data_IF_423538492791
#
_entry.id   IF_423538492791
#
_cell.length_a   1.000
_cell.length_b   1.000
_cell.length_c   1.000
_cell.angle_alpha   90.00
_cell.angle_beta   90.00
_cell.angle_gamma   90.00
#
_symmetry.space_group_name_H-M   'P 1'
#
loop_
_entity.id
_entity.type
_entity.pdbx_description
1 polymer ?
#
# COMPACT_ATOMS: atom_id res chain seq x y z
N UNK A 1 25.02 -1.14 9.46
CA UNK A 1 24.33 -0.49 7.83
C UNK A 1 23.16 -0.79 7.83
N UNK A 2 22.44 0.32 7.12
CA UNK A 2 20.69 0.41 7.34
C UNK A 2 20.17 -0.08 6.34
N UNK A 3 20.15 -1.08 5.62
CA UNK A 3 19.28 -1.54 4.66
C UNK A 3 18.29 -1.92 4.39
N UNK A 4 17.28 -1.00 3.51
CA UNK A 4 15.90 -0.94 3.98
C UNK A 4 15.26 -3.02 4.05
N UNK A 5 15.57 -3.59 3.34
CA UNK A 5 15.67 -4.73 3.59
C UNK A 5 15.22 -5.36 5.00
N UNK A 6 16.03 -4.77 5.99
CA UNK A 6 15.68 -5.02 7.26
C UNK A 6 14.45 -4.95 7.99
N UNK A 7 13.78 -4.15 7.48
CA UNK A 7 12.76 -3.58 8.04
C UNK A 7 11.46 -3.95 6.73
N UNK A 8 11.35 -4.59 5.79
CA UNK A 8 10.74 -4.96 4.59
C UNK A 8 9.91 -6.29 5.27
N UNK A 9 8.44 -5.72 5.11
CA UNK A 9 7.68 -6.79 5.00
C UNK A 9 7.59 -7.40 3.44
N UNK A 10 7.69 -8.38 3.44
CA UNK A 10 8.07 -9.63 1.90
C UNK A 10 6.44 -9.67 1.58
N UNK A 11 6.75 -9.51 -0.42
CA UNK A 11 5.10 -9.54 -1.15
C UNK A 11 4.38 -10.97 -0.44
N UNK A 12 5.28 -11.81 0.35
CA UNK A 12 4.65 -13.24 0.76
C UNK A 12 3.74 -13.22 1.95
N UNK A 13 3.85 -12.10 2.41
CA UNK A 13 3.30 -11.72 3.49
C UNK A 13 2.49 -10.67 3.52
N UNK A 14 2.48 -9.88 2.68
CA UNK A 14 1.30 -8.48 2.19
C UNK A 14 -0.17 -8.88 1.74
N UNK A 15 -1.14 -8.20 2.57
CA UNK A 15 -2.18 -8.39 1.55
C UNK A 15 -2.35 -7.23 0.75
N UNK A 16 -2.77 -7.62 -0.87
CA UNK A 16 -2.63 -6.88 -1.53
C UNK A 16 -3.80 -7.00 -2.79
N UNK A 17 -4.56 -6.07 -3.93
CA UNK A 17 -5.01 -6.30 -4.62
C UNK A 17 -4.53 -6.13 -6.02
N UNK A 18 -5.45 -6.89 -6.90
CA UNK A 18 -4.99 -7.08 -8.32
C UNK A 18 -5.66 -6.23 -9.27
N UNK A 19 -5.33 -5.22 -9.93
CA UNK A 19 -5.93 -4.19 -10.65
C UNK A 19 -7.09 -4.61 -11.43
N UNK A 20 -7.36 -5.64 -11.85
CA UNK A 20 -8.23 -5.90 -12.53
C UNK A 20 -9.38 -6.51 -11.20
N UNK A 21 -9.38 -6.26 -10.29
CA UNK A 21 -10.48 -6.72 -9.11
C UNK A 21 -11.56 -5.49 -9.20
N UNK A 22 -12.74 -6.13 -8.79
CA UNK A 22 -14.19 -5.44 -8.58
C UNK A 22 -14.21 -5.21 -7.33
N UNK A 23 -14.75 -3.45 -7.44
CA UNK A 23 -14.77 -2.94 -6.38
C UNK A 23 -15.46 -3.77 -4.96
N UNK A 24 -16.16 -4.59 -5.49
CA UNK A 24 -17.23 -5.80 -4.51
C UNK A 24 -15.70 -6.78 -3.44
N UNK A 25 -14.68 -6.71 -4.59
CA UNK A 25 -13.99 -8.32 -4.27
C UNK A 25 -12.68 -7.30 -3.48
N UNK A 26 -12.34 -5.81 -3.61
CA UNK A 26 -11.38 -4.94 -2.58
C UNK A 26 -11.91 -4.87 -1.51
N UNK A 27 -13.25 -4.91 -1.25
CA UNK A 27 -14.10 -4.06 -0.13
C UNK A 27 -13.79 -5.70 0.62
N UNK A 28 -13.80 -7.05 0.04
CA UNK A 28 -14.14 -8.23 1.02
C UNK A 28 -12.68 -8.51 1.23
N UNK A 29 -11.37 -8.14 0.33
CA UNK A 29 -10.24 -8.26 0.63
C UNK A 29 -9.94 -7.48 2.03
N UNK A 30 -9.88 -6.27 1.90
CA UNK A 30 -9.60 -5.48 3.02
C UNK A 30 -10.26 -5.49 3.97
N UNK A 31 -11.43 -6.02 4.57
CA UNK A 31 -12.17 -6.47 5.45
C UNK A 31 -11.46 -7.43 6.53
N UNK A 32 -10.89 -8.64 5.40
CA UNK A 32 -10.43 -10.00 6.11
C UNK A 32 -9.00 -9.37 6.68
N UNK A 33 -8.28 -8.56 5.64
CA UNK A 33 -6.94 -8.15 5.95
C UNK A 33 -6.60 -6.86 7.04
N UNK A 34 -7.51 -6.40 7.52
CA UNK A 34 -8.15 -5.10 7.99
C UNK A 34 -6.59 -4.29 8.02
N UNK A 35 -6.55 -3.92 6.72
CA UNK A 35 -5.82 -3.11 6.31
C UNK A 35 -6.73 -1.42 5.88
N UNK A 36 -6.64 -0.32 6.34
CA UNK A 36 -6.88 0.90 5.79
C UNK A 36 -6.34 1.35 4.50
N UNK A 37 -5.26 0.77 4.03
CA UNK A 37 -5.04 1.13 2.79
C UNK A 37 -4.23 -0.02 2.54
N UNK A 38 -4.25 -0.70 1.00
CA UNK A 38 -3.41 -1.50 0.58
C UNK A 38 -2.91 -1.56 -0.63
N UNK A 39 -2.09 -1.99 -1.23
CA UNK A 39 -1.70 -2.21 -2.43
C UNK A 39 -2.34 -2.79 -3.65
N UNK A 40 -1.85 -1.67 -4.47
CA UNK A 40 -2.40 -2.39 -5.99
C UNK A 40 -1.65 -2.87 -6.80
N UNK A 41 -1.98 -4.21 -7.41
CA UNK A 41 -0.47 -4.85 -8.33
C UNK A 41 -1.43 -5.21 -9.09
N UNK A 42 -0.73 -5.44 -10.77
CA UNK A 42 -0.96 -5.71 -11.89
C UNK A 42 -0.84 -7.25 -11.84
N UNK A 43 -1.43 -7.98 -13.18
CA UNK A 43 -0.36 -9.83 -12.63
C UNK A 43 0.22 -9.75 -13.25
N UNK A 44 1.59 -9.10 -13.50
CA UNK A 44 3.07 -9.53 -13.68
C UNK A 44 3.48 -8.93 -12.25
N UNK A 45 2.76 -8.41 -11.20
CA UNK A 45 3.39 -8.31 -9.94
C UNK A 45 3.96 -6.93 -9.30
N UNK A 46 3.95 -6.20 -10.48
CA UNK A 46 3.91 -4.65 -10.61
C UNK A 46 3.61 -3.80 -10.14
N UNK A 47 3.98 -2.91 -9.09
CA UNK A 47 3.25 -1.69 -8.42
C UNK A 47 2.22 -0.65 -8.95
N UNK A 48 1.01 -1.18 -8.97
CA UNK A 48 0.22 -0.12 -9.40
C UNK A 48 -0.44 1.45 -9.19
N UNK A 49 -0.39 1.42 -8.18
CA UNK A 49 -0.97 2.68 -6.92
C UNK A 49 -1.56 1.53 -5.65
N UNK A 50 -2.43 2.73 -4.55
CA UNK A 50 -2.83 2.24 -3.27
C UNK A 50 -4.35 2.51 -3.40
N UNK A 51 -5.17 1.96 -2.75
CA UNK A 51 -6.39 2.27 -2.70
C UNK A 51 -7.01 2.02 -1.09
N UNK A 52 -7.39 2.82 -0.92
CA UNK A 52 -7.71 3.24 1.26
C UNK A 52 -9.36 3.38 1.02
N UNK A 53 -9.73 3.21 2.44
CA UNK A 53 -10.70 3.45 2.64
C UNK A 53 -11.70 4.13 1.98
N UNK A 54 -11.07 5.47 2.83
CA UNK A 54 -11.74 6.46 1.98
C UNK A 54 -11.73 6.55 0.35
N UNK A 55 -11.39 6.00 -0.58
CA UNK A 55 -11.97 5.40 -1.71
C UNK A 55 -12.76 5.12 -1.86
N UNK A 56 -12.47 4.19 -1.62
CA UNK A 56 -13.20 2.82 -1.17
C UNK A 56 -15.11 3.34 -0.77
N UNK A 57 -15.29 4.23 0.21
CA UNK A 57 -16.34 4.82 0.72
C UNK A 57 -17.06 5.89 -0.45
N UNK A 58 -16.30 6.86 -0.94
CA UNK A 58 -16.51 7.49 -2.31
C UNK A 58 -16.97 6.63 -3.41
N UNK A 59 -16.13 5.79 -3.88
CA UNK A 59 -16.52 5.15 -4.77
C UNK A 59 -18.11 4.57 -4.39
N UNK A 60 -18.18 3.99 -3.36
CA UNK A 60 -20.09 2.89 -2.99
C UNK A 60 -20.71 4.11 -3.35
N UNK A 61 -20.59 5.73 -2.63
CA UNK A 61 -21.36 6.82 -2.92
C UNK A 61 -21.70 6.98 -3.69
N UNK A 62 -20.67 7.28 -4.75
CA UNK A 62 -20.95 7.84 -5.86
C UNK A 62 -20.64 7.03 -7.34
N UNK A 63 -20.39 5.92 -7.30
CA UNK A 63 -20.46 5.23 -8.13
C UNK A 63 -21.42 4.01 -8.32
N UNK A 64 -21.72 3.27 -7.10
CA UNK A 64 -22.42 2.13 -6.74
C UNK A 64 -23.56 2.29 -5.87
N UNK A 65 -24.15 3.83 -6.04
CA UNK A 65 -25.43 4.12 -4.94
C UNK A 65 -25.74 2.86 -3.66
N UNK A 66 -24.32 3.18 -3.13
CA UNK A 66 -24.29 2.11 -1.77
C UNK A 66 -24.98 0.73 -1.77
N UNK A 67 -24.39 0.13 -3.36
CA UNK A 67 -25.60 -1.44 -3.30
C UNK A 67 -24.37 -2.08 -3.73
N UNK A 68 -24.09 -2.70 -2.93
CA UNK A 68 -22.80 -4.29 -3.37
C UNK A 68 -22.98 -4.85 -5.00
N UNK A 69 -24.23 -5.16 -5.44
CA UNK A 69 -24.82 -5.40 -6.66
C UNK A 69 -24.07 -4.61 -7.41
N UNK A 70 -23.98 -2.95 -7.79
CA UNK A 70 -23.64 -2.34 -8.59
C UNK A 70 -21.95 -2.63 -8.39
N UNK A 71 -21.17 -2.58 -6.98
CA UNK A 71 -19.58 -2.86 -6.67
C UNK A 71 -19.17 -4.38 -7.49
N UNK A 72 -19.92 -4.98 -7.89
CA UNK A 72 -19.37 -6.63 -8.59
C UNK A 72 -19.17 -5.59 -10.01
N UNK A 73 -19.81 -4.99 -10.38
CA UNK A 73 -19.65 -4.64 -11.72
C UNK A 73 -19.03 -3.71 -11.73
N UNK A 74 -18.52 -3.00 -10.71
CA UNK A 74 -17.05 -1.83 -11.36
C UNK A 74 -15.65 -2.03 -11.16
N UNK A 75 -14.86 -1.80 -11.70
CA UNK A 75 -13.27 -2.25 -11.07
C UNK A 75 -12.65 -0.61 -10.52
N UNK A 76 -11.89 -1.57 -9.63
CA UNK A 76 -11.05 -0.84 -8.55
C UNK A 76 -10.29 0.42 -9.36
N UNK A 77 -9.70 0.18 -10.81
CA UNK A 77 -8.88 0.85 -11.24
C UNK A 77 -10.16 2.27 -11.74
N UNK A 78 -11.33 1.80 -11.73
CA UNK A 78 -12.42 3.13 -11.96
C UNK A 78 -12.47 3.91 -11.32
N UNK A 79 -11.67 3.55 -10.05
CA UNK A 79 -12.39 4.57 -8.62
C UNK A 79 -11.23 5.43 -8.93
N UNK A 80 -11.28 7.20 -8.79
CA UNK A 80 -10.75 8.05 -8.89
C UNK A 80 -9.78 8.03 -7.28
N UNK A 81 -8.56 7.52 -7.51
CA UNK A 81 -8.00 8.03 -6.07
C UNK A 81 -7.43 9.23 -5.87
N UNK A 82 -7.50 9.59 -4.57
CA UNK A 82 -6.58 11.15 -4.68
C UNK A 82 -4.93 11.42 -4.74
N UNK A 83 -4.35 10.12 -4.17
CA UNK A 83 -2.85 10.07 -4.31
C UNK A 83 -2.48 8.52 -3.75
N UNK A 84 -1.80 8.00 -4.41
CA UNK A 84 -1.13 6.65 -4.52
C UNK A 84 -0.15 7.01 -3.79
N UNK A 85 0.61 5.85 -2.98
CA UNK A 85 1.48 5.96 -1.99
C UNK A 85 3.03 5.70 -3.02
N UNK A 86 3.40 6.61 -3.09
CA UNK A 86 5.13 6.77 -3.67
C UNK A 86 6.02 5.74 -3.01
N UNK A 87 6.35 4.56 -3.99
CA UNK A 87 7.89 3.78 -4.08
C UNK A 87 8.83 4.16 -3.71
N UNK A 88 9.76 3.08 -3.00
CA UNK A 88 11.12 3.50 -3.18
C UNK A 88 11.64 2.17 -3.92
N UNK A 89 12.94 2.18 -4.25
CA UNK A 89 13.51 1.06 -4.66
C UNK A 89 14.41 0.59 -4.02
N UNK A 90 14.76 -0.94 -3.75
CA UNK A 90 15.62 -1.77 -2.62
C UNK A 90 16.74 -0.72 -2.25
N UNK A 91 17.47 0.42 -3.54
CA UNK A 91 18.49 1.14 -2.97
C UNK A 91 18.21 2.01 -2.26
N UNK A 92 17.05 2.73 -1.88
CA UNK A 92 16.54 3.70 -1.08
C UNK A 92 17.26 4.04 0.25
N UNK A 93 17.78 4.53 0.27
CA UNK A 93 18.32 5.26 2.05
C UNK A 93 16.81 5.09 2.84
N UNK A 94 17.42 5.10 4.60
CA UNK A 94 16.41 5.46 5.43
C UNK A 94 16.21 6.61 5.47
N UNK A 95 16.75 7.54 5.12
CA UNK A 95 16.29 9.03 4.99
C UNK A 95 15.25 9.01 3.96
N UNK A 96 15.10 8.49 3.00
CA UNK A 96 13.97 7.98 1.87
C UNK A 96 12.61 7.75 2.73
N UNK A 97 12.97 6.37 3.28
CA UNK A 97 11.67 5.83 3.71
C UNK A 97 11.00 7.07 4.47
N UNK A 98 11.96 7.77 5.86
CA UNK A 98 11.61 8.78 6.60
C UNK A 98 10.72 9.57 6.27
N UNK A 99 11.52 10.09 4.88
CA UNK A 99 10.45 11.09 4.40
C UNK A 99 9.21 10.94 3.43
N UNK A 100 9.24 9.59 2.98
CA UNK A 100 8.14 9.32 2.66
C UNK A 100 7.26 8.84 3.79
N UNK A 101 7.51 8.41 5.02
CA UNK A 101 6.24 7.77 5.80
C UNK A 101 5.96 9.40 6.79
N UNK A 102 6.33 10.49 6.09
CA UNK A 102 5.57 11.64 6.66
C UNK A 102 4.43 11.94 6.52
N UNK A 103 4.08 11.20 4.97
CA UNK A 103 2.95 11.36 4.22
C UNK A 103 2.02 10.25 3.93
N UNK A 104 3.16 8.91 4.02
CA UNK A 104 2.40 7.66 3.87
C UNK A 104 2.23 6.72 5.30
N UNK A 105 1.21 6.17 5.09
CA UNK A 105 1.21 4.37 6.30
C UNK A 105 1.91 3.77 6.08
N UNK A 106 2.43 3.56 4.74
CA UNK A 106 3.63 2.43 4.91
C UNK A 106 3.83 2.73 3.16
N UNK A 107 5.30 2.27 2.61
CA UNK A 107 6.31 2.62 1.45
C UNK A 107 6.15 1.46 0.90
N UNK A 108 5.44 1.20 -0.46
CA UNK A 108 6.15 0.46 -1.39
C UNK A 108 7.47 0.34 -1.63
N UNK A 109 7.91 -0.84 -1.70
CA UNK A 109 9.52 -1.25 -2.11
C UNK A 109 8.66 -1.83 -3.70
N UNK A 110 10.01 -1.82 -4.69
CA UNK A 110 10.33 -2.24 -5.99
C UNK A 110 11.44 -2.50 -6.06
N UNK A 111 11.38 -3.39 -7.34
CA UNK A 111 13.17 -3.96 -7.77
C UNK A 111 13.00 -2.78 -9.08
N UNK A 112 14.15 -3.14 -9.70
CA UNK A 112 14.65 -2.24 -10.48
C UNK A 112 13.77 -2.48 -11.92
N UNK A 113 12.54 -3.57 -12.01
CA UNK A 113 11.77 -3.69 -13.21
C UNK A 113 10.25 -3.19 -12.83
N UNK A 114 10.42 -2.56 -11.75
CA UNK A 114 8.74 -2.09 -10.90
C UNK A 114 7.98 -3.04 -10.12
N UNK A 115 8.65 -4.55 -10.33
CA UNK A 115 7.74 -5.22 -9.51
C UNK A 115 8.18 -5.30 -8.07
N UNK A 116 6.33 -5.57 -7.39
CA UNK A 116 6.59 -5.12 -6.37
C UNK A 116 7.11 -6.29 -4.71
N UNK A 117 8.25 -5.83 -4.32
CA UNK A 117 9.10 -7.11 -3.30
C UNK A 117 8.40 -6.94 -2.01
N UNK A 118 7.43 -5.92 -1.46
CA UNK A 118 6.91 -5.83 0.19
C UNK A 118 6.78 -4.20 0.36
N UNK A 119 7.06 -4.27 1.42
CA UNK A 119 6.38 -2.79 2.28
C UNK A 119 7.38 -2.90 3.20
N UNK A 120 7.28 -1.44 3.39
CA UNK A 120 7.49 -1.38 4.95
C UNK A 120 6.81 -0.14 5.32
N UNK A 121 6.18 -0.57 6.50
CA UNK A 121 5.43 0.25 7.57
C UNK A 121 5.88 1.27 7.91
N UNK A 122 5.02 2.43 7.88
CA UNK A 122 5.09 3.76 9.24
C UNK A 122 5.57 3.18 10.63
N UNK A 123 5.46 2.14 11.40
CA UNK A 123 5.60 1.74 12.25
C UNK A 123 6.98 1.06 12.39
N UNK A 124 7.06 0.26 11.35
CA UNK A 124 8.30 -0.10 11.34
C UNK A 124 9.67 0.93 11.91
N UNK A 125 9.73 1.97 10.65
CA UNK A 125 10.22 3.05 10.33
C UNK A 125 10.34 4.14 11.76
N UNK A 126 8.98 4.18 12.38
CA UNK A 126 9.64 4.99 13.78
C UNK A 126 9.77 4.33 14.78
N UNK A 127 9.81 2.88 15.08
CA UNK A 127 10.48 2.34 16.06
C UNK A 127 12.01 2.06 15.54
N UNK A 128 12.57 2.21 14.06
CA UNK A 128 13.87 2.26 13.95
C UNK A 128 14.40 3.50 14.33
N UNK A 129 13.81 4.62 14.15
CA UNK A 129 13.83 6.17 14.94
C UNK A 129 14.01 5.85 16.15
N UNK A 130 12.71 5.83 16.95
CA UNK A 130 13.46 5.03 18.67
C UNK A 130 14.41 4.61 19.05
N UNK A 131 14.60 3.64 18.25
CA UNK A 131 15.82 2.90 18.93
C UNK A 131 17.12 3.51 18.64
N UNK A 132 17.40 4.02 17.50
CA UNK A 132 18.61 4.75 17.52
C UNK A 132 18.37 6.10 18.69
N UNK A 133 17.36 6.78 18.83
CA UNK A 133 17.60 7.94 19.83
C UNK A 133 18.01 7.69 20.97
N UNK A 134 17.31 5.75 21.61
CA UNK A 134 17.77 5.52 22.63
C UNK A 134 18.89 5.10 22.60
N UNK A 135 19.88 4.44 21.98
CA UNK A 135 20.76 3.90 21.41
C UNK A 135 22.02 5.29 21.60
N UNK A 136 21.78 6.75 21.60
CA UNK A 136 22.81 7.37 21.52
C UNK A 136 23.07 7.99 22.92
N UNK A 137 22.01 7.65 23.78
CA UNK A 137 22.11 8.24 25.04
C UNK A 137 23.00 7.14 25.55
#
# INVERSE_FOLDING_TARGET
>A
MNNILFFLTPKAMCAFLYDDYTIRQAIEKMEVAGYAAIPILNRRGEYRGTLKEGDLLWAMRNMCNMDMRQAECRRIMEIPRRKDNIPVRITASMQDLIQRASNQNFVPVIDDYGAFIGLVTRKAIINYCQDKLFLQD
#
